data_IF_902637119185
#
_entry.id   IF_902637119185
#
_cell.length_a   1.000
_cell.length_b   1.000
_cell.length_c   1.000
_cell.angle_alpha   90.00
_cell.angle_beta   90.00
_cell.angle_gamma   90.00
#
_symmetry.space_group_name_H-M   'P 1'
#
loop_
_entity.id
_entity.type
_entity.pdbx_description
1 polymer ?
#
# COMPACT_ATOMS: atom_id res chain seq x y z
N UNK A 1 3.77 -57.80 44.34
CA UNK A 1 3.64 -56.31 44.41
C UNK A 1 4.53 -55.05 44.14
N UNK A 2 5.94 -55.68 43.93
CA UNK A 2 6.71 -54.18 43.78
C UNK A 2 7.11 -54.19 42.20
N UNK A 3 7.04 -54.99 41.35
CA UNK A 3 6.49 -54.68 39.74
C UNK A 3 5.43 -53.92 39.33
N UNK A 4 4.32 -54.11 39.86
CA UNK A 4 2.99 -52.78 39.48
C UNK A 4 3.15 -52.03 40.03
N UNK A 5 4.22 -51.48 40.92
CA UNK A 5 4.23 -50.39 41.61
C UNK A 5 5.12 -49.00 40.91
N UNK A 6 6.05 -49.85 40.01
CA UNK A 6 7.20 -49.60 39.33
C UNK A 6 6.46 -49.27 37.93
N UNK A 7 5.86 -50.06 37.39
CA UNK A 7 4.93 -49.41 36.10
C UNK A 7 4.19 -48.65 36.15
N UNK A 8 3.53 -48.45 37.96
CA UNK A 8 2.65 -46.84 38.06
C UNK A 8 3.55 -45.76 38.11
N UNK A 9 5.00 -45.59 38.72
CA UNK A 9 5.40 -44.51 38.78
C UNK A 9 6.10 -44.07 37.49
N UNK A 10 6.40 -45.08 36.93
CA UNK A 10 7.04 -44.86 35.27
C UNK A 10 5.67 -44.26 34.63
N UNK A 11 4.39 -44.59 34.64
CA UNK A 11 3.53 -44.10 33.55
C UNK A 11 3.19 -42.65 34.13
N UNK A 12 3.24 -42.34 35.97
CA UNK A 12 3.06 -41.01 36.41
C UNK A 12 4.29 -39.95 36.15
N UNK A 13 5.06 -39.91 36.07
CA UNK A 13 6.50 -39.95 35.53
C UNK A 13 6.57 -39.09 34.23
N UNK A 14 5.95 -40.55 33.48
CA UNK A 14 5.61 -40.00 31.66
C UNK A 14 4.58 -39.02 31.60
N UNK A 15 3.28 -39.19 32.65
CA UNK A 15 2.61 -37.95 32.31
C UNK A 15 2.73 -36.91 32.57
N UNK A 16 3.44 -36.66 33.98
CA UNK A 16 4.07 -35.32 34.50
C UNK A 16 4.91 -34.46 33.45
N UNK A 17 5.72 -35.01 32.35
CA UNK A 17 6.72 -34.95 32.05
C UNK A 17 5.62 -34.16 30.44
N UNK A 18 4.62 -35.00 30.15
CA UNK A 18 3.54 -34.43 28.93
C UNK A 18 3.02 -33.14 29.61
N UNK A 19 2.90 -33.14 30.77
CA UNK A 19 2.36 -32.17 31.19
C UNK A 19 2.75 -30.93 31.79
N UNK A 20 4.22 -31.61 31.79
CA UNK A 20 5.28 -29.60 32.39
C UNK A 20 6.64 -29.71 31.59
N UNK A 21 6.23 -30.15 30.30
CA UNK A 21 6.61 -30.26 28.84
C UNK A 21 6.14 -28.81 28.14
N UNK A 22 7.07 -28.03 28.06
CA UNK A 22 6.19 -27.02 27.42
C UNK A 22 6.26 -27.26 25.89
N UNK A 23 4.76 -26.84 25.95
CA UNK A 23 4.09 -27.33 24.15
C UNK A 23 5.13 -26.86 23.57
N UNK A 24 6.23 -27.89 22.43
CA UNK A 24 6.89 -27.05 21.66
C UNK A 24 6.57 -26.41 20.79
N UNK A 25 7.03 -25.22 21.15
CA UNK A 25 6.59 -23.69 20.48
C UNK A 25 7.01 -23.95 18.86
N UNK A 26 7.46 -24.75 18.47
CA UNK A 26 7.73 -25.35 17.18
C UNK A 26 6.87 -26.32 16.29
N UNK A 27 5.66 -25.02 16.64
CA UNK A 27 4.71 -25.21 15.72
C UNK A 27 5.22 -23.96 14.10
N UNK A 28 5.95 -24.69 13.12
CA UNK A 28 5.33 -24.34 11.91
C UNK A 28 4.03 -23.77 11.65
N UNK A 29 3.22 -22.44 12.46
CA UNK A 29 2.16 -22.23 11.96
C UNK A 29 2.10 -21.45 10.95
N UNK A 30 1.21 -22.13 10.06
CA UNK A 30 1.33 -21.08 8.52
C UNK A 30 1.29 -19.81 8.93
N UNK A 31 1.89 -18.65 8.01
CA UNK A 31 1.24 -17.26 7.81
C UNK A 31 1.05 -17.13 6.81
N UNK A 32 0.05 -16.21 6.99
CA UNK A 32 -0.69 -15.17 6.04
C UNK A 32 -0.34 -14.34 6.14
N UNK A 33 0.94 -13.13 4.66
CA UNK A 33 1.26 -12.27 4.77
C UNK A 33 0.24 -11.26 3.48
N UNK A 34 -0.37 -10.07 3.96
CA UNK A 34 -1.18 -8.95 3.23
C UNK A 34 -0.63 -7.97 3.12
N UNK A 35 0.14 -7.32 1.92
CA UNK A 35 0.48 -6.25 1.89
C UNK A 35 -0.28 -5.31 1.88
N UNK A 36 -0.15 -3.80 2.20
CA UNK A 36 -1.27 -2.85 2.95
C UNK A 36 -0.69 -2.07 1.73
N UNK A 37 0.58 -1.71 1.76
CA UNK A 37 1.06 -0.39 0.83
C UNK A 37 2.57 -0.76 0.77
N UNK A 38 3.00 -0.58 -0.86
CA UNK A 38 3.92 -0.51 -1.38
C UNK A 38 4.98 0.59 -1.35
N UNK A 39 5.10 1.88 -0.49
CA UNK A 39 5.67 3.16 -0.37
C UNK A 39 6.57 3.11 -1.61
N UNK A 40 6.50 4.45 -2.10
CA UNK A 40 7.21 5.09 -3.17
C UNK A 40 7.68 6.42 -3.11
N UNK A 41 8.98 6.10 -3.25
CA UNK A 41 9.51 8.00 -2.87
C UNK A 41 8.58 9.29 -3.51
N UNK A 42 8.94 10.27 -2.95
CA UNK A 42 8.59 11.52 -3.40
C UNK A 42 9.16 12.14 -4.10
N UNK A 43 8.35 12.68 -5.19
CA UNK A 43 8.51 13.70 -6.17
C UNK A 43 8.72 14.91 -5.78
N UNK A 44 9.59 15.91 -5.31
CA UNK A 44 9.26 17.03 -5.24
C UNK A 44 9.35 18.44 -6.23
N UNK A 45 8.79 19.46 -6.31
CA UNK A 45 9.03 20.82 -6.75
C UNK A 45 10.48 21.45 -6.22
N UNK A 46 11.16 22.58 -6.85
CA UNK A 46 12.26 23.30 -6.08
C UNK A 46 11.59 23.87 -5.17
N UNK A 47 10.57 23.79 -4.52
CA UNK A 47 10.60 24.26 -3.15
C UNK A 47 9.97 23.21 -2.20
N UNK A 48 10.61 22.01 -2.48
CA UNK A 48 10.30 21.20 -1.45
C UNK A 48 8.73 20.81 -1.46
N UNK A 49 8.06 21.24 -2.19
CA UNK A 49 6.41 21.02 -2.02
C UNK A 49 6.29 19.50 -3.26
N UNK A 50 5.59 18.56 -2.55
CA UNK A 50 5.07 17.18 -3.14
C UNK A 50 4.23 17.16 -4.18
N UNK A 51 4.75 17.34 -5.57
CA UNK A 51 3.86 16.79 -6.68
C UNK A 51 3.62 15.12 -7.19
N UNK A 52 3.73 14.25 -5.86
CA UNK A 52 3.19 13.17 -6.00
C UNK A 52 3.21 12.81 -4.51
N UNK A 53 2.36 11.71 -4.22
CA UNK A 53 1.93 11.41 -2.76
C UNK A 53 1.38 12.45 -1.60
N UNK A 54 1.04 13.99 -2.41
CA UNK A 54 0.51 14.65 -1.39
C UNK A 54 -0.90 14.45 -0.66
N UNK A 55 -2.01 13.39 -1.41
CA UNK A 55 -3.32 13.54 -0.89
C UNK A 55 -2.60 12.13 -0.13
N UNK A 56 -4.02 11.79 0.67
CA UNK A 56 -3.46 10.18 1.29
C UNK A 56 -5.28 9.65 1.19
N UNK A 57 -5.10 7.92 1.72
CA UNK A 57 -6.02 7.12 1.50
C UNK A 57 -6.64 6.00 2.37
N UNK A 58 -7.60 5.86 3.23
CA UNK A 58 -6.90 4.73 4.17
C UNK A 58 -7.04 3.50 3.24
N UNK A 59 -6.62 2.51 3.80
CA UNK A 59 -6.29 0.92 3.41
C UNK A 59 -6.73 0.56 4.93
N UNK A 60 -8.03 -0.34 4.47
CA UNK A 60 -8.10 -1.53 6.02
C UNK A 60 -7.55 -3.25 5.76
N UNK A 61 -6.92 -3.41 6.73
CA UNK A 61 -6.78 -4.95 6.30
C UNK A 61 -7.93 -5.39 7.13
N UNK A 62 -8.95 -6.56 6.59
CA UNK A 62 -10.34 -6.82 7.12
C UNK A 62 -10.00 -8.04 6.98
N UNK A 63 -10.17 -9.27 7.57
CA UNK A 63 -10.45 -10.29 8.17
C UNK A 63 -11.85 -10.55 7.83
N UNK A 64 -12.27 -11.70 7.29
CA UNK A 64 -13.34 -12.50 6.42
C UNK A 64 -14.15 -12.78 7.94
N UNK A 65 -14.83 -12.08 8.85
CA UNK A 65 -15.93 -12.29 9.89
C UNK A 65 -17.23 -12.15 9.09
N UNK A 66 -18.11 -12.31 10.02
CA UNK A 66 -19.34 -11.78 9.36
C UNK A 66 -19.87 -10.37 9.74
N UNK A 67 -19.16 -9.90 10.58
CA UNK A 67 -19.77 -8.50 11.40
C UNK A 67 -18.24 -7.82 9.61
N UNK A 68 -17.37 -8.05 9.71
CA UNK A 68 -16.68 -7.35 8.69
C UNK A 68 -17.13 -7.16 7.45
N UNK A 69 -17.94 -8.56 6.93
CA UNK A 69 -18.27 -8.66 5.92
C UNK A 69 -19.53 -8.19 5.54
N UNK A 70 -20.60 -7.65 6.34
CA UNK A 70 -22.20 -7.24 6.85
C UNK A 70 -21.55 -5.19 6.89
N UNK A 71 -20.19 -5.13 7.35
CA UNK A 71 -19.89 -3.55 7.09
C UNK A 71 -19.56 -3.25 6.21
N UNK A 72 -18.49 -4.38 5.39
CA UNK A 72 -18.41 -3.98 3.66
C UNK A 72 -19.45 -3.49 2.56
N UNK A 73 -20.44 -4.63 3.03
CA UNK A 73 -21.34 -4.51 2.35
C UNK A 73 -22.47 -3.32 2.77
N UNK A 74 -22.37 -2.79 3.86
CA UNK A 74 -23.11 -1.24 4.35
C UNK A 74 -22.56 -0.15 4.15
N UNK A 75 -21.32 -0.10 3.98
CA UNK A 75 -20.34 1.01 4.25
C UNK A 75 -19.82 1.77 2.66
N UNK A 76 -19.07 0.48 1.69
CA UNK A 76 -18.51 0.83 0.71
C UNK A 76 -19.64 0.99 -0.72
N UNK A 77 -20.74 0.59 -0.78
CA UNK A 77 -21.55 1.52 -1.61
C UNK A 77 -21.37 0.86 -3.09
N UNK A 78 -20.79 1.30 -4.08
CA UNK A 78 -20.85 0.75 -5.59
C UNK A 78 -19.04 -0.01 -5.41
N UNK A 79 -18.38 0.04 -4.60
CA UNK A 79 -17.30 -0.50 -4.22
C UNK A 79 -17.21 -1.81 -3.11
N UNK A 80 -18.45 -2.08 -2.85
CA UNK A 80 -18.55 -3.25 -1.76
C UNK A 80 -18.64 -4.72 -2.39
N UNK A 81 -19.28 -4.94 -3.69
CA UNK A 81 -18.53 -6.12 -4.56
C UNK A 81 -17.26 -7.01 -5.13
N UNK A 82 -16.86 -5.34 -5.45
CA UNK A 82 -15.18 -5.63 -5.50
C UNK A 82 -14.34 -6.03 -3.95
N UNK A 83 -14.47 -5.64 -2.97
CA UNK A 83 -14.17 -5.87 -1.74
C UNK A 83 -14.64 -7.14 -1.00
N UNK A 84 -16.16 -7.72 -1.48
CA UNK A 84 -16.16 -8.48 -0.75
C UNK A 84 -15.49 -9.53 -1.69
N UNK A 85 -15.39 -9.43 -2.90
CA UNK A 85 -14.86 -10.57 -3.82
C UNK A 85 -13.32 -11.01 -3.28
N UNK A 86 -12.47 -10.24 -2.95
CA UNK A 86 -11.15 -10.39 -1.86
C UNK A 86 -11.34 -11.28 -1.14
N UNK A 87 -12.33 -10.64 0.04
CA UNK A 87 -12.98 -11.32 1.11
C UNK A 87 -13.81 -12.81 0.98
N UNK A 88 -13.39 -13.51 -0.19
CA UNK A 88 -14.21 -14.77 -0.68
C UNK A 88 -13.14 -15.77 -0.46
N UNK A 89 -12.07 -15.62 -0.27
CA UNK A 89 -11.08 -16.49 -0.04
C UNK A 89 -10.87 -17.43 1.16
N UNK A 90 -11.70 -16.33 2.18
CA UNK A 90 -11.60 -16.70 3.79
C UNK A 90 -10.35 -16.38 4.57
N UNK A 91 -9.16 -15.73 3.33
CA UNK A 91 -8.19 -15.19 3.84
C UNK A 91 -8.63 -13.37 4.17
N UNK A 92 -7.83 -12.95 5.12
CA UNK A 92 -7.24 -11.12 5.59
C UNK A 92 -6.83 -10.51 4.07
N UNK A 93 -7.98 -9.59 3.35
CA UNK A 93 -7.61 -8.53 2.53
C UNK A 93 -7.49 -7.32 3.17
N UNK A 94 -6.45 -6.31 2.09
CA UNK A 94 -5.95 -5.45 2.12
C UNK A 94 -7.60 -4.26 1.08
N UNK A 95 -8.07 -3.63 1.32
CA UNK A 95 -9.28 -3.22 0.89
C UNK A 95 -8.95 -1.62 1.20
N UNK A 96 -9.22 -0.48 0.25
CA UNK A 96 -9.30 0.80 0.62
C UNK A 96 -10.74 1.09 0.89
N UNK A 97 -10.88 1.88 1.99
CA UNK A 97 -12.09 2.88 2.36
C UNK A 97 -12.51 3.81 2.55
N UNK A 98 -13.46 4.31 2.86
CA UNK A 98 -13.52 5.76 3.39
C UNK A 98 -12.85 5.83 4.82
N UNK A 99 -12.03 6.75 5.04
CA UNK A 99 -11.85 7.20 6.49
C UNK A 99 -12.68 7.09 7.41
N UNK A 100 -14.09 7.09 7.50
CA UNK A 100 -14.91 7.22 8.45
C UNK A 100 -15.35 5.47 8.58
N UNK A 101 -15.04 4.81 7.50
CA UNK A 101 -15.39 3.03 7.99
C UNK A 101 -15.03 2.57 9.12
N UNK A 102 -15.62 1.61 9.21
CA UNK A 102 -15.85 1.00 10.77
C UNK A 102 -16.38 -0.08 10.41
N UNK A 103 -15.13 -0.97 10.87
CA UNK A 103 -15.05 -2.67 10.90
C UNK A 103 -14.71 -3.28 11.87
N UNK A 104 -14.98 -2.67 13.49
CA UNK A 104 -14.91 -3.19 14.50
C UNK A 104 -12.69 -3.90 14.83
N UNK A 105 -12.61 -5.42 14.88
CA UNK A 105 -10.90 -5.18 14.89
C UNK A 105 -10.52 -5.44 13.32
N UNK A 106 -11.04 -4.34 12.62
CA UNK A 106 -9.87 -4.52 11.12
C UNK A 106 -8.85 -3.04 11.54
N UNK A 107 -7.45 -3.63 11.19
CA UNK A 107 -6.31 -2.64 10.79
C UNK A 107 -6.81 -1.79 9.80
N UNK A 108 -6.63 -0.14 10.32
CA UNK A 108 -6.61 0.97 9.50
C UNK A 108 -4.95 1.57 9.39
N UNK A 109 -4.84 1.76 7.98
CA UNK A 109 -3.51 2.84 7.96
C UNK A 109 -3.95 3.54 6.78
N UNK A 110 -3.60 4.69 7.49
CA UNK A 110 -3.43 6.26 6.55
C UNK A 110 -2.01 6.11 5.14
N UNK A 111 -2.50 5.84 4.09
CA UNK A 111 -1.38 5.65 3.18
C UNK A 111 -1.19 6.52 1.94
N UNK A 112 -0.29 7.18 1.17
CA UNK A 112 -0.08 8.18 0.41
C UNK A 112 -0.75 7.33 -0.75
N UNK A 113 -1.86 8.45 -1.66
CA UNK A 113 -2.11 8.26 -2.52
C UNK A 113 -0.86 8.71 -3.87
N UNK A 114 -0.34 7.78 -4.55
CA UNK A 114 0.80 8.64 -5.84
C UNK A 114 0.41 9.51 -6.62
N UNK A 115 -0.62 9.74 -7.53
CA UNK A 115 -1.02 10.96 -8.14
C UNK A 115 -2.65 11.13 -6.98
N UNK A 116 -2.20 12.62 -7.08
CA UNK A 116 -3.81 13.17 -6.72
C UNK A 116 -5.03 13.43 -7.84
N UNK A 117 -5.89 14.37 -7.44
CA UNK A 117 -6.37 14.73 -8.75
C UNK A 117 -5.66 16.10 -9.48
N UNK A 118 -6.36 15.66 -10.84
CA UNK A 118 -4.88 16.70 -11.41
C UNK A 118 -3.94 16.11 -12.26
N UNK A 119 -3.66 16.81 -13.08
CA UNK A 119 -2.78 16.13 -14.81
C UNK A 119 -1.60 17.18 -14.04
N UNK A 120 -0.49 17.47 -13.35
CA UNK A 120 0.03 18.00 -12.76
C UNK A 120 1.96 17.54 -13.61
N UNK A 121 2.05 17.85 -14.93
CA UNK A 121 3.20 17.98 -15.46
C UNK A 121 3.42 16.33 -16.02
N UNK A 122 2.63 15.75 -16.07
CA UNK A 122 2.26 14.49 -16.29
C UNK A 122 3.39 13.54 -16.94
N UNK A 123 3.74 14.43 -18.28
CA UNK A 123 4.17 13.83 -19.35
C UNK A 123 6.07 14.03 -18.72
N UNK A 124 6.54 14.84 -17.78
CA UNK A 124 7.40 14.99 -16.73
C UNK A 124 7.79 14.05 -15.84
N UNK A 125 6.56 13.91 -14.68
CA UNK A 125 6.25 12.61 -13.43
C UNK A 125 6.29 11.71 -14.45
N UNK A 126 5.69 11.38 -15.07
CA UNK A 126 5.29 10.26 -15.88
C UNK A 126 4.18 9.43 -15.09
N UNK A 127 4.51 7.90 -14.98
CA UNK A 127 3.31 7.03 -14.43
C UNK A 127 3.76 5.74 -14.09
N UNK A 128 3.70 5.16 -13.04
CA UNK A 128 4.23 3.65 -13.05
C UNK A 128 3.10 2.30 -13.59
N UNK A 129 3.35 1.43 -13.50
CA UNK A 129 2.95 0.46 -14.05
C UNK A 129 2.05 -0.60 -12.83
N UNK A 130 1.21 -1.91 -12.89
CA UNK A 130 0.65 -1.90 -12.12
C UNK A 130 1.27 -2.78 -10.86
N UNK A 131 2.67 -3.11 -10.91
CA UNK A 131 3.53 -3.53 -10.11
C UNK A 131 4.42 -2.51 -9.27
N UNK A 132 3.96 -1.43 -9.84
CA UNK A 132 4.54 0.00 -9.34
C UNK A 132 5.98 0.27 -9.70
N UNK A 133 6.37 0.10 -10.82
CA UNK A 133 7.63 -0.19 -11.82
C UNK A 133 7.73 1.28 -12.44
N UNK A 134 8.73 2.02 -12.84
CA UNK A 134 8.30 3.39 -13.22
C UNK A 134 8.24 3.27 -14.59
N UNK A 135 7.22 3.39 -15.91
CA UNK A 135 7.16 3.18 -16.95
C UNK A 135 7.46 4.41 -18.02
N UNK A 136 7.69 5.60 -18.05
CA UNK A 136 8.30 7.01 -18.34
C UNK A 136 8.22 7.88 -17.52
N UNK A 137 9.15 8.98 -17.65
CA UNK A 137 9.31 10.32 -17.10
C UNK A 137 10.33 9.96 -15.45
N UNK A 138 10.18 10.91 -14.99
CA UNK A 138 10.71 11.37 -13.47
C UNK A 138 10.86 9.61 -13.16
N UNK A 139 9.43 9.43 -12.73
CA UNK A 139 9.51 7.49 -12.80
C UNK A 139 10.19 6.75 -12.77
N UNK A 140 10.12 6.60 -14.22
CA UNK A 140 11.19 5.79 -14.87
C UNK A 140 12.62 5.99 -14.97
N UNK A 141 13.17 7.19 -14.84
CA UNK A 141 14.82 7.53 -14.99
C UNK A 141 15.12 7.70 -13.22
N UNK A 142 14.38 7.61 -12.35
CA UNK A 142 14.61 7.47 -11.19
C UNK A 142 13.88 6.20 -10.56
N UNK A 143 13.64 5.29 -11.15
CA UNK A 143 12.91 3.97 -10.83
C UNK A 143 13.69 3.34 -9.47
N UNK A 144 14.81 2.83 -9.88
CA UNK A 144 16.01 2.44 -8.58
C UNK A 144 15.60 3.37 -7.31
N UNK A 145 15.83 4.55 -7.23
CA UNK A 145 15.72 5.88 -6.00
C UNK A 145 14.64 5.14 -5.25
N UNK A 146 13.39 5.87 -6.39
CA UNK A 146 12.24 5.64 -5.98
C UNK A 146 11.33 4.61 -5.80
N UNK A 147 11.57 3.30 -6.06
CA UNK A 147 11.18 1.80 -5.45
C UNK A 147 11.71 1.28 -4.59
N UNK A 148 12.83 1.66 -4.03
CA UNK A 148 13.67 1.14 -3.27
C UNK A 148 13.07 1.40 -1.38
N UNK A 149 11.63 0.86 -1.16
CA UNK A 149 11.41 0.80 -0.31
C UNK A 149 10.28 -0.38 0.33
N UNK A 150 10.38 -0.57 1.34
CA UNK A 150 10.04 -1.63 2.36
C UNK A 150 8.64 -1.71 2.42
N UNK A 151 7.60 -2.60 1.79
CA UNK A 151 6.60 -2.98 1.81
C UNK A 151 6.01 -2.88 3.23
N UNK A 152 4.86 -1.52 3.66
CA UNK A 152 3.86 -2.33 4.78
C UNK A 152 2.90 -3.61 4.57
N UNK A 153 3.47 -4.21 5.80
CA UNK A 153 2.64 -5.66 5.75
C UNK A 153 2.31 -6.39 6.93
N UNK A 154 1.39 -6.70 7.08
CA UNK A 154 0.22 -7.18 7.89
C UNK A 154 0.24 -8.61 7.74
N UNK A 155 1.25 -9.33 9.03
CA UNK A 155 1.08 -10.79 8.89
C UNK A 155 0.41 -11.94 10.10
N UNK A 156 -0.51 -12.66 9.68
CA UNK A 156 -1.47 -13.26 10.43
C UNK A 156 -0.84 -14.96 10.41
N UNK A 157 -0.90 -15.49 11.82
CA UNK A 157 -0.60 -16.62 11.74
C UNK A 157 -2.17 -17.44 11.49
N UNK A 158 -2.02 -18.27 10.85
CA UNK A 158 -3.04 -19.15 10.59
C UNK A 158 -3.43 -20.50 10.54
N UNK A 159 -4.54 -20.90 10.61
CA UNK A 159 -4.97 -22.49 10.42
C UNK A 159 -4.52 -23.21 9.54
N UNK A 160 -4.83 -24.99 9.43
CA UNK A 160 -4.83 -25.22 7.87
C UNK A 160 -5.62 -24.76 6.80
N UNK A 161 -6.79 -23.89 6.98
CA UNK A 161 -7.52 -23.32 6.18
C UNK A 161 -6.90 -22.06 5.83
N UNK A 162 -6.54 -21.39 6.05
CA UNK A 162 -5.75 -20.33 5.86
C UNK A 162 -6.50 -19.17 6.87
N UNK A 163 -7.05 -19.79 7.91
CA UNK A 163 -7.85 -18.40 8.67
C UNK A 163 -7.36 -18.21 9.61
N UNK A 164 -6.99 -17.05 10.35
CA UNK A 164 -6.31 -16.24 11.11
C UNK A 164 -6.63 -16.67 12.64
N UNK A 165 -5.76 -17.09 13.27
CA UNK A 165 -5.82 -17.73 14.63
C UNK A 165 -6.53 -16.60 15.94
N UNK A 166 -7.77 -17.10 16.07
CA UNK A 166 -7.98 -16.26 17.42
C UNK A 166 -7.39 -16.08 18.30
N UNK A 167 -7.27 -14.95 18.99
CA UNK A 167 -6.65 -14.33 20.12
C UNK A 167 -5.10 -14.32 19.54
N UNK A 168 -4.32 -14.61 18.47
CA UNK A 168 -3.50 -14.11 18.45
C UNK A 168 -3.27 -12.74 17.67
N UNK A 169 -2.61 -11.90 17.82
CA UNK A 169 -2.50 -10.56 17.16
C UNK A 169 -1.62 -10.73 16.25
N UNK A 170 -1.77 -10.12 14.68
CA UNK A 170 -0.66 -9.80 13.74
C UNK A 170 0.16 -9.15 14.14
N UNK A 171 1.26 -9.57 13.23
CA UNK A 171 2.56 -8.59 13.11
C UNK A 171 2.49 -7.96 11.80
N UNK A 172 2.81 -6.50 12.21
CA UNK A 172 2.91 -5.08 11.56
C UNK A 172 4.36 -5.11 10.96
N UNK A 173 4.86 -4.74 10.20
CA UNK A 173 6.30 -4.79 9.19
C UNK A 173 6.61 -3.89 8.10
N UNK A 174 7.48 -3.15 8.16
CA UNK A 174 7.31 -2.19 7.25
C UNK A 174 6.59 -0.99 7.49
N UNK A 175 6.93 0.30 6.62
CA UNK A 175 6.21 1.48 6.70
C UNK A 175 5.67 1.85 5.54
N UNK A 176 4.29 2.83 6.02
CA UNK A 176 3.65 3.44 4.88
C UNK A 176 4.76 4.47 4.06
N UNK A 177 5.65 4.88 4.82
CA UNK A 177 6.52 6.39 4.09
C UNK A 177 8.16 5.79 3.52
N UNK A 178 7.77 6.13 2.80
CA UNK A 178 9.15 6.65 1.74
C UNK A 178 10.03 7.16 2.42
N UNK A 179 11.46 6.27 2.38
CA UNK A 179 12.40 6.63 2.92
C UNK A 179 13.22 7.71 2.09
N UNK A 180 13.28 7.48 0.64
CA UNK A 180 13.40 8.56 -0.39
C UNK A 180 13.12 9.39 -1.26
N UNK A 181 13.21 10.21 -1.86
CA UNK A 181 12.61 11.00 -2.88
C UNK A 181 13.54 11.95 -3.85
N UNK A 182 12.58 12.71 -5.21
CA UNK A 182 13.89 13.40 -5.31
C UNK A 182 13.11 14.67 -6.47
N UNK A 183 14.11 15.83 -6.08
CA UNK A 183 13.47 17.06 -6.03
C UNK A 183 14.12 17.78 -7.20
N UNK A 184 12.73 18.04 -8.25
CA UNK A 184 12.35 18.49 -9.33
C UNK A 184 13.40 20.31 -9.13
N UNK A 185 13.76 20.84 -10.84
CA UNK A 185 13.53 22.01 -10.98
C UNK A 185 12.30 22.90 -11.17
N UNK A 186 11.40 21.85 -11.43
CA UNK A 186 10.09 22.61 -11.94
C UNK A 186 9.26 23.13 -10.46
N UNK A 187 8.72 24.37 -10.54
CA UNK A 187 7.87 25.15 -9.91
C UNK A 187 6.66 24.24 -9.66
N UNK A 188 5.63 23.87 -8.59
CA UNK A 188 4.27 23.73 -9.00
C UNK A 188 3.54 24.98 -9.61
N UNK A 189 3.25 26.13 -9.34
CA UNK A 189 2.90 27.11 -9.00
C UNK A 189 3.06 28.01 -10.65
N UNK A 190 4.13 28.33 -10.79
CA UNK A 190 4.49 27.92 -12.52
C UNK A 190 3.99 27.19 -13.14
N UNK A 191 3.79 26.09 -13.33
CA UNK A 191 3.49 24.71 -13.86
C UNK A 191 2.45 24.28 -13.95
N UNK A 192 1.26 25.28 -12.87
CA UNK A 192 0.09 25.09 -12.77
C UNK A 192 -0.93 26.05 -13.53
N UNK A 193 0.04 27.46 -13.83
CA UNK A 193 -0.16 28.48 -14.52
C UNK A 193 0.07 28.04 -15.84
N UNK A 194 1.05 27.79 -16.20
CA UNK A 194 1.58 27.15 -17.97
C UNK A 194 0.52 26.20 -18.23
N UNK A 195 0.03 25.24 -17.21
CA UNK A 195 -1.06 24.17 -17.77
C UNK A 195 -2.09 24.69 -18.07
N UNK A 196 -2.52 26.00 -17.13
CA UNK A 196 -4.22 26.41 -17.15
C UNK A 196 -4.04 27.00 -18.66
N UNK A 197 -3.21 28.08 -18.77
CA UNK A 197 -3.07 28.91 -20.02
C UNK A 197 -3.03 27.91 -21.20
N UNK A 198 -2.08 27.27 -21.11
CA UNK A 198 -2.06 26.01 -22.88
C UNK A 198 -3.23 25.50 -22.87
N UNK A 199 -3.57 24.92 -21.80
CA UNK A 199 -5.01 23.89 -21.92
C UNK A 199 -5.95 24.65 -23.01
N UNK A 200 -6.09 25.56 -22.99
CA UNK A 200 -7.45 26.49 -23.15
C UNK A 200 -6.87 27.27 -24.94
N UNK A 201 -5.62 26.86 -25.09
CA UNK A 201 -4.91 27.46 -26.66
C UNK A 201 -4.50 26.67 -27.30
N UNK A 202 -4.00 25.48 -27.12
CA UNK A 202 -3.32 24.34 -27.70
C UNK A 202 -3.96 22.96 -27.17
N UNK A 203 -4.31 22.49 -28.39
CA UNK A 203 -5.06 21.28 -28.94
C UNK A 203 -3.44 19.84 -29.00
N UNK A 204 -2.69 20.15 -29.64
CA UNK A 204 -1.21 20.09 -29.70
C UNK A 204 0.12 20.69 -29.62
N UNK A 205 1.19 20.22 -28.80
CA UNK A 205 2.20 20.94 -28.62
C UNK A 205 2.95 20.99 -27.61
N UNK A 206 4.07 21.66 -27.18
CA UNK A 206 4.56 21.96 -25.59
C UNK A 206 4.91 23.13 -25.41
N UNK A 207 4.62 23.75 -24.03
CA UNK A 207 4.99 24.73 -23.57
C UNK A 207 6.05 24.74 -22.88
N UNK A 208 7.59 25.85 -22.49
CA UNK A 208 8.67 25.36 -21.48
C UNK A 208 8.87 26.49 -21.20
N UNK A 209 9.01 26.91 -19.83
CA UNK A 209 9.31 27.69 -19.00
C UNK A 209 11.10 28.02 -18.37
N UNK A 210 11.91 28.19 -19.01
CA UNK A 210 13.10 27.78 -18.43
C UNK A 210 13.72 29.19 -18.24
N UNK A 211 14.55 29.18 -17.07
CA UNK A 211 15.38 30.52 -16.25
C UNK A 211 16.38 30.55 -16.91
N UNK A 212 16.81 32.27 -17.57
CA UNK A 212 17.43 31.73 -18.82
C UNK A 212 18.84 31.85 -17.99
N UNK A 213 19.50 32.58 -16.88
CA UNK A 213 20.49 31.94 -16.35
C UNK A 213 20.99 31.00 -15.72
N UNK A 214 20.76 30.07 -15.72
CA UNK A 214 21.22 28.30 -15.15
C UNK A 214 20.73 27.81 -16.24
N UNK A 215 19.31 27.82 -17.09
CA UNK A 215 18.69 26.65 -18.02
C UNK A 215 17.64 25.89 -17.24
N UNK A 216 17.87 26.05 -15.53
CA UNK A 216 16.83 25.25 -15.49
C UNK A 216 15.09 25.60 -15.96
N UNK A 217 14.76 24.22 -16.04
CA UNK A 217 13.31 24.12 -16.27
C UNK A 217 12.15 24.58 -14.66
N UNK A 218 11.71 25.25 -14.96
CA UNK A 218 10.33 25.62 -14.35
C UNK A 218 8.90 25.33 -14.58
N UNK A 219 8.72 25.11 -16.07
CA UNK A 219 7.77 24.28 -16.09
C UNK A 219 7.82 23.73 -17.16
N UNK A 220 7.12 22.60 -17.69
CA UNK A 220 7.04 21.97 -18.83
C UNK A 220 5.87 20.95 -19.13
N UNK A 221 4.45 21.66 -19.82
CA UNK A 221 3.30 20.99 -20.05
C UNK A 221 3.44 20.64 -21.59
N UNK A 222 2.75 19.46 -21.92
CA UNK A 222 2.71 19.04 -22.99
C UNK A 222 1.42 18.74 -23.40
N UNK A 223 0.69 18.67 -24.72
CA UNK A 223 -0.71 18.41 -25.16
C UNK A 223 -0.36 17.35 -26.11
N UNK A 224 -1.99 16.66 -26.80
CA UNK A 224 -2.30 16.31 -25.23
C UNK A 224 -2.31 15.78 -24.19
N UNK A 225 -2.40 16.10 -23.00
CA UNK A 225 -2.44 15.54 -21.62
C UNK A 225 -2.63 14.33 -21.20
N UNK A 226 -2.43 13.63 -19.99
CA UNK A 226 -2.91 12.48 -20.09
C UNK A 226 -3.07 12.28 -18.26
N UNK A 227 -4.04 10.87 -18.09
CA UNK A 227 -4.04 11.08 -16.89
C UNK A 227 -3.08 9.97 -16.36
N UNK A 228 -1.67 10.28 -15.01
CA UNK A 228 -1.16 9.09 -14.75
C UNK A 228 -1.72 7.95 -14.33
N UNK A 229 -3.19 7.98 -13.90
CA UNK A 229 -4.13 6.73 -13.13
C UNK A 229 -5.07 6.12 -14.30
N UNK A 230 -5.14 7.05 -15.27
CA UNK A 230 -5.58 6.25 -16.28
C UNK A 230 -5.33 5.77 -17.83
N UNK A 231 -4.09 5.58 -17.73
CA UNK A 231 -2.95 4.97 -18.48
C UNK A 231 -2.92 2.86 -18.57
N UNK A 232 -3.57 3.06 -19.24
CA UNK A 232 -4.21 1.13 -19.62
C UNK A 232 -5.48 1.35 -20.15
N UNK A 233 -6.04 2.50 -19.81
CA UNK A 233 -8.11 2.37 -20.02
C UNK A 233 -8.06 2.84 -21.64
N UNK A 234 -7.03 3.07 -22.19
CA UNK A 234 -7.34 3.41 -23.90
C UNK A 234 -6.33 2.85 -24.76
#
# INVERSE_FOLDING_TARGET
>A
MTSIMLMFAAATGKLATVMTGALPTTGNGSTKTVTVFTPRGTIYDRNLLPMTNAQTRTVAVIEPTAAAVAAVSGQLGDNAAAALEKLRSGSPAAIEVPSEFECGDCLKYTVPLRYGEGRLASHVIGYVDALGAGVTGIEYAFDDVLGQNEPLKVTYRVDAVGRPLAGVAPEVSGSAEAASGVALTIDTQVQRLVGSVAKDRLDKGAVIVMESATGRLLALASFPDYSPTAVGEA
#
